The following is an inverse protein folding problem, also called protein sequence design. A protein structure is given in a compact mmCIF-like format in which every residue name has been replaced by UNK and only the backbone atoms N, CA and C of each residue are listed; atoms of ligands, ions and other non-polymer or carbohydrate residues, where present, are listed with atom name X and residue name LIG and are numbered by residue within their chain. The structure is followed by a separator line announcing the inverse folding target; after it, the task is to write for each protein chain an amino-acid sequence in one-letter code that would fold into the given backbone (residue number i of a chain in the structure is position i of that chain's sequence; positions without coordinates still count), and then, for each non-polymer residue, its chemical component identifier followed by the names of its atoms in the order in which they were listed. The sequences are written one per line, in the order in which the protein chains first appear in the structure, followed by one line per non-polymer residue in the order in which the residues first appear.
data_IF_814101659208
#
_entry.id   IF_814101659208
#
_cell.length_a   1.000
_cell.length_b   1.000
_cell.length_c   1.000
_cell.angle_alpha   90.00
_cell.angle_beta   90.00
_cell.angle_gamma   90.00
#
_symmetry.space_group_name_H-M   'P 1'
#
loop_
_entity.id
_entity.type
_entity.pdbx_description
1 polymer ?
#
# COMPACT_ATOMS: atom_id res chain seq x y z
N UNK A 1 26.95 -6.66 7.15
CA UNK A 1 25.78 -7.17 6.65
C UNK A 1 25.42 -6.70 5.52
N UNK A 2 24.49 -7.18 4.75
CA UNK A 2 23.58 -6.60 3.83
C UNK A 2 22.41 -6.78 3.59
N UNK A 3 21.97 -6.42 3.02
CA UNK A 3 20.40 -6.72 2.83
C UNK A 3 19.61 -6.36 1.40
N UNK A 4 18.89 -7.72 0.50
CA UNK A 4 18.38 -7.27 -0.61
C UNK A 4 16.69 -7.40 -0.18
N UNK A 5 16.24 -6.94 -0.62
CA UNK A 5 15.22 -6.33 -0.50
C UNK A 5 14.20 -6.83 -1.92
N UNK A 6 13.46 -7.54 -2.22
CA UNK A 6 12.65 -7.87 -3.26
C UNK A 6 11.21 -7.38 -3.44
N UNK A 7 10.80 -7.27 -4.64
CA UNK A 7 9.42 -7.11 -5.17
C UNK A 7 9.21 -7.39 -6.19
N UNK A 8 7.96 -8.19 -6.39
CA UNK A 8 7.84 -8.84 -7.96
C UNK A 8 7.07 -7.93 -8.87
N UNK A 9 7.18 -6.64 -8.49
CA UNK A 9 6.62 -5.57 -9.67
C UNK A 9 7.12 -4.67 -9.32
N UNK A 10 6.80 -3.56 -9.81
CA UNK A 10 7.75 -1.86 -9.99
C UNK A 10 7.36 -1.16 -9.00
N UNK A 11 8.18 -1.57 -8.14
CA UNK A 11 7.70 -0.60 -6.70
C UNK A 11 8.46 0.80 -6.55
N UNK A 12 10.19 1.48 -7.36
CA UNK A 12 10.31 2.33 -8.03
C UNK A 12 10.52 2.77 -9.29
N UNK A 13 10.20 3.77 -9.48
CA UNK A 13 9.92 4.60 -8.89
C UNK A 13 8.21 4.50 -8.43
N UNK A 14 7.37 4.75 -7.24
CA UNK A 14 6.09 4.17 -6.84
C UNK A 14 5.28 5.01 -7.73
N UNK A 15 4.33 4.24 -8.39
CA UNK A 15 3.22 4.67 -9.08
C UNK A 15 1.91 4.18 -8.50
N UNK A 16 1.51 3.23 -7.52
CA UNK A 16 0.36 2.57 -6.81
C UNK A 16 0.86 2.20 -5.65
N UNK A 17 -0.15 2.65 -4.39
CA UNK A 17 0.00 2.03 -3.03
C UNK A 17 0.91 1.01 -2.45
N UNK A 18 0.59 0.21 -3.21
CA UNK A 18 1.79 -1.27 -2.60
C UNK A 18 3.26 -0.43 -3.26
N UNK A 19 3.21 -0.04 -4.47
CA UNK A 19 4.61 0.74 -4.76
C UNK A 19 5.03 1.94 -3.72
N UNK A 20 4.55 2.58 -3.33
CA UNK A 20 4.90 3.35 -2.26
C UNK A 20 5.22 3.19 -1.10
N UNK A 21 4.50 1.91 -0.07
CA UNK A 21 4.79 1.61 0.89
C UNK A 21 6.12 0.70 0.39
N UNK A 22 6.51 0.04 -0.01
CA UNK A 22 7.46 -0.69 -0.58
C UNK A 22 8.93 0.21 -0.77
N UNK A 23 8.35 1.08 -1.78
CA UNK A 23 9.51 2.32 -1.50
C UNK A 23 10.31 2.73 -0.06
N UNK A 24 8.97 3.29 0.25
CA UNK A 24 9.38 4.16 1.73
C UNK A 24 9.67 2.78 2.55
N UNK A 25 9.80 1.59 2.46
CA UNK A 25 10.46 0.94 3.40
C UNK A 25 11.72 0.62 3.31
N UNK A 26 12.46 0.54 1.44
CA UNK A 26 13.53 0.49 1.03
C UNK A 26 14.20 1.84 1.70
N UNK A 27 13.89 2.90 1.46
CA UNK A 27 14.41 3.81 1.99
C UNK A 27 14.81 4.03 3.48
N UNK A 28 13.80 3.68 4.31
CA UNK A 28 13.69 4.01 5.38
C UNK A 28 14.28 2.62 6.41
N UNK A 29 14.55 1.02 5.85
CA UNK A 29 15.13 0.07 6.44
C UNK A 29 17.02 0.83 6.79
N UNK A 30 17.08 0.55 8.10
CA UNK A 30 18.12 0.56 8.76
C UNK A 30 19.86 0.49 7.97
N UNK A 31 19.62 -0.46 7.76
CA UNK A 31 21.17 -0.56 7.01
C UNK A 31 21.15 0.15 5.67
N UNK A 32 22.72 0.42 5.73
CA UNK A 32 23.36 1.16 4.74
C UNK A 32 23.88 0.89 3.33
N UNK A 33 24.09 -0.54 3.26
CA UNK A 33 24.04 -1.73 2.77
C UNK A 33 23.45 -2.53 2.06
N UNK A 34 21.79 -1.89 1.20
CA UNK A 34 20.46 -2.35 0.68
C UNK A 34 20.41 -2.47 -0.25
N UNK A 35 19.98 -3.46 -1.32
CA UNK A 35 19.77 -2.98 -2.31
C UNK A 35 18.12 -3.50 -2.58
N UNK A 36 17.47 -3.00 -3.75
CA UNK A 36 16.49 -3.52 -4.21
C UNK A 36 15.99 -4.13 -5.26
N UNK A 37 15.88 -5.26 -5.35
CA UNK A 37 15.66 -5.91 -6.65
C UNK A 37 13.98 -5.91 -7.04
N UNK A 38 13.74 -5.15 -7.89
CA UNK A 38 12.29 -5.40 -8.90
C UNK A 38 12.25 -6.07 -10.08
N UNK A 39 10.69 -6.33 -10.28
CA UNK A 39 10.48 -6.65 -11.64
C UNK A 39 10.06 -5.39 -12.40
N UNK A 40 10.36 -5.22 -13.74
CA UNK A 40 10.15 -4.17 -14.29
C UNK A 40 9.88 -3.88 -15.60
N UNK A 41 9.05 -3.09 -16.24
CA UNK A 41 9.34 -3.02 -17.73
C UNK A 41 10.72 -2.08 -18.28
N UNK A 42 10.63 -1.42 -17.28
CA UNK A 42 11.50 -0.15 -17.39
C UNK A 42 13.13 -0.52 -16.56
N UNK A 43 14.11 -0.38 -17.56
CA UNK A 43 15.26 -0.64 -17.03
C UNK A 43 15.84 0.56 -15.99
N UNK A 44 15.75 0.80 -14.80
CA UNK A 44 16.30 1.50 -13.98
C UNK A 44 17.94 1.00 -13.50
N UNK A 45 18.79 1.55 -13.51
CA UNK A 45 20.33 1.36 -13.32
C UNK A 45 21.04 2.14 -12.69
N UNK A 46 20.72 2.28 -11.51
CA UNK A 46 20.73 3.00 -10.33
C UNK A 46 21.55 1.76 -9.30
N UNK A 47 22.49 2.48 -8.59
CA UNK A 47 23.50 2.13 -7.12
C UNK A 47 23.27 1.22 -6.52
N UNK A 48 21.87 1.66 -5.94
CA UNK A 48 21.06 0.68 -4.75
C UNK A 48 19.69 0.42 -5.46
N UNK A 49 19.40 -0.16 -6.59
CA UNK A 49 18.17 -0.93 -7.20
C UNK A 49 18.58 -1.45 -8.56
N UNK A 50 18.30 -2.73 -8.63
CA UNK A 50 18.22 -3.52 -9.61
C UNK A 50 17.02 -3.40 -10.37
N UNK A 51 16.54 -3.79 -11.41
CA UNK A 51 15.74 -3.84 -12.20
C UNK A 51 15.75 -4.95 -12.91
N UNK A 52 14.92 -6.30 -12.88
CA UNK A 52 15.00 -7.16 -13.54
C UNK A 52 13.78 -6.76 -14.61
N UNK A 53 14.55 -6.91 -16.27
CA UNK A 53 13.62 -6.11 -17.13
C UNK A 53 12.64 -7.48 -17.52
N UNK A 54 11.27 -7.32 -17.61
CA UNK A 54 10.06 -8.36 -17.72
C UNK A 54 9.33 -7.84 -19.28
N UNK A 55 9.38 -8.38 -20.54
CA UNK A 55 8.94 -7.33 -21.54
C UNK A 55 7.44 -7.51 -21.80
N UNK A 56 6.85 -8.55 -20.71
CA UNK A 56 5.46 -8.77 -20.61
C UNK A 56 4.81 -8.58 -18.78
N UNK A 57 4.09 -7.46 -17.84
CA UNK A 57 3.61 -8.02 -16.85
C UNK A 57 3.09 -9.36 -16.73
N UNK A 58 3.55 -10.11 -16.92
CA UNK A 58 2.40 -11.62 -16.80
C UNK A 58 3.09 -11.90 -15.82
N UNK A 59 2.65 -13.25 -15.60
CA UNK A 59 3.16 -14.33 -14.20
C UNK A 59 4.12 -15.55 -15.00
N UNK A 60 4.13 -15.84 -16.08
CA UNK A 60 5.39 -16.44 -16.80
C UNK A 60 7.23 -15.59 -17.34
N UNK A 61 6.68 -14.51 -17.36
CA UNK A 61 7.65 -13.82 -17.29
C UNK A 61 8.52 -13.40 -16.55
N UNK A 62 7.76 -13.65 -15.01
CA UNK A 62 8.27 -13.32 -14.23
C UNK A 62 8.92 -14.71 -13.11
N UNK A 63 8.44 -15.70 -13.83
CA UNK A 63 8.76 -17.32 -13.12
C UNK A 63 10.26 -17.52 -13.84
N UNK A 64 10.09 -17.23 -15.00
CA UNK A 64 11.22 -17.44 -16.08
C UNK A 64 12.48 -16.86 -16.07
N UNK A 65 12.32 -15.49 -14.92
CA UNK A 65 13.39 -14.54 -14.17
C UNK A 65 13.35 -15.11 -12.90
N UNK A 66 12.76 -15.94 -11.88
CA UNK A 66 13.16 -16.07 -10.90
C UNK A 66 14.81 -16.64 -10.63
N UNK A 67 15.24 -17.58 -11.78
CA UNK A 67 16.19 -18.30 -11.87
C UNK A 67 18.04 -16.85 -11.27
N UNK A 68 17.37 -16.08 -12.21
CA UNK A 68 18.32 -14.84 -12.52
C UNK A 68 18.08 -14.19 -10.73
N UNK A 69 17.34 -14.24 -10.71
CA UNK A 69 16.73 -12.86 -9.53
C UNK A 69 17.55 -13.67 -8.17
N UNK A 70 17.42 -14.91 -8.15
CA UNK A 70 18.06 -15.66 -7.20
C UNK A 70 19.95 -15.64 -7.61
N UNK A 71 20.50 -15.85 -8.46
CA UNK A 71 21.32 -15.57 -8.80
C UNK A 71 22.57 -14.21 -8.71
N UNK A 72 21.41 -13.03 -8.86
CA UNK A 72 22.36 -11.99 -9.11
C UNK A 72 21.94 -11.26 -7.47
N UNK A 73 20.85 -11.68 -6.60
CA UNK A 73 20.84 -11.98 -5.11
C UNK A 73 21.97 -12.43 -4.41
N UNK A 74 22.37 -13.64 -4.79
CA UNK A 74 23.34 -14.40 -4.10
C UNK A 74 24.71 -13.95 -4.73
N UNK A 75 25.02 -13.51 -5.59
CA UNK A 75 26.59 -12.83 -6.03
C UNK A 75 26.33 -11.44 -5.16
N UNK A 76 25.40 -10.44 -4.91
CA UNK A 76 25.05 -9.26 -4.36
C UNK A 76 25.57 -9.71 -2.60
N UNK A 77 24.87 -10.99 -2.39
CA UNK A 77 25.11 -11.22 -0.45
C UNK A 77 26.84 -11.99 -0.51
N UNK A 78 27.37 -12.58 -1.63
CA UNK A 78 28.50 -13.25 -1.84
C UNK A 78 29.47 -13.50 -0.25
N UNK A 79 30.12 -12.22 0.10
CA UNK A 79 31.30 -11.80 0.88
C UNK A 79 30.91 -11.22 1.80
N UNK A 80 29.77 -10.90 2.19
CA UNK A 80 28.99 -10.97 4.02
C UNK A 80 28.69 -11.65 4.91
N UNK A 81 29.08 -11.77 5.84
CA UNK A 81 28.68 -12.58 6.94
C UNK A 81 27.67 -12.60 7.65
N UNK A 82 26.80 -11.66 7.70
CA UNK A 82 24.92 -11.30 8.10
C UNK A 82 24.62 -11.01 6.55
N UNK A 83 23.58 -11.87 6.17
CA UNK A 83 22.95 -11.72 5.18
C UNK A 83 21.43 -11.62 5.58
N UNK A 84 20.72 -10.63 4.72
CA UNK A 84 19.23 -10.75 5.30
C UNK A 84 18.51 -10.52 3.89
N UNK A 85 17.52 -11.08 3.72
CA UNK A 85 16.81 -10.99 2.02
C UNK A 85 15.23 -10.98 2.78
N UNK A 86 14.83 -9.65 2.05
CA UNK A 86 13.29 -9.21 2.78
C UNK A 86 12.34 -9.41 1.58
N UNK A 87 11.40 -10.11 1.56
CA UNK A 87 10.82 -10.11 -0.05
C UNK A 87 9.30 -9.51 0.71
N UNK A 88 8.61 -8.89 -0.18
CA UNK A 88 7.75 -7.69 0.16
C UNK A 88 5.89 -8.85 -0.78
N UNK A 89 5.63 -8.91 -0.02
CA UNK A 89 4.47 -9.65 0.00
C UNK A 89 2.88 -9.40 -0.99
N UNK A 90 2.93 -7.80 -1.54
CA UNK A 90 2.20 -7.57 -2.49
C UNK A 90 2.03 -8.04 -4.25
N UNK A 91 2.41 -9.40 -3.76
CA UNK A 91 2.45 -10.08 -5.39
C UNK A 91 2.07 -11.62 -5.37
N UNK A 92 1.83 -12.65 -6.15
CA UNK A 92 0.95 -13.72 -6.39
C UNK A 92 2.44 -14.25 -4.84
N UNK A 93 1.65 -14.99 -4.02
CA UNK A 93 3.03 -15.70 -3.05
C UNK A 93 3.32 -17.16 -3.91
N UNK A 94 3.23 -17.53 -4.77
CA UNK A 94 3.86 -18.27 -5.27
C UNK A 94 5.20 -18.43 -6.30
N UNK A 95 5.70 -16.99 -6.11
CA UNK A 95 7.01 -16.42 -6.24
C UNK A 95 7.72 -16.25 -5.20
N UNK A 96 7.26 -16.01 -4.25
CA UNK A 96 7.67 -15.45 -2.96
C UNK A 96 8.60 -17.36 -2.18
N UNK A 97 7.40 -18.00 -3.07
CA UNK A 97 7.25 -19.69 -2.13
C UNK A 97 9.18 -20.26 -3.05
N UNK A 98 8.90 -19.63 -4.19
CA UNK A 98 9.94 -20.29 -4.80
C UNK A 98 11.28 -19.73 -4.38
N UNK A 99 10.95 -18.34 -3.91
CA UNK A 99 12.22 -17.69 -3.24
C UNK A 99 12.75 -18.37 -2.07
N UNK A 100 11.60 -18.15 -1.57
CA UNK A 100 11.71 -18.83 0.01
C UNK A 100 12.27 -20.68 0.67
N UNK A 101 11.30 -20.76 -0.90
CA UNK A 101 12.48 -22.37 -0.71
C UNK A 101 14.03 -22.95 -1.54
N UNK A 102 13.96 -21.72 -2.07
CA UNK A 102 15.90 -21.78 -2.78
C UNK A 102 16.38 -21.63 -1.89
N UNK A 103 15.87 -20.14 -0.90
CA UNK A 103 17.15 -20.09 0.06
C UNK A 103 17.18 -20.73 1.37
N UNK A 104 15.87 -21.40 1.39
CA UNK A 104 15.99 -22.74 2.93
C UNK A 104 16.87 -23.48 2.48
N UNK A 105 16.94 -24.10 1.04
CA UNK A 105 17.30 -25.46 0.66
C UNK A 105 18.96 -25.35 0.40
N UNK A 106 19.57 -23.95 -0.29
CA UNK A 106 20.89 -23.66 -0.59
C UNK A 106 21.18 -23.10 -0.11
N UNK A 107 20.86 -22.17 0.81
CA UNK A 107 21.54 -21.21 1.45
C UNK A 107 21.11 -20.75 2.93
N UNK A 108 21.05 -21.73 3.89
CA UNK A 108 20.50 -22.25 4.87
C UNK A 108 21.13 -20.81 6.30
N UNK A 109 22.07 -20.43 6.02
CA UNK A 109 22.90 -18.96 6.83
C UNK A 109 22.24 -17.73 6.04
N UNK A 110 21.34 -18.00 5.24
CA UNK A 110 20.34 -16.37 5.05
C UNK A 110 19.43 -16.38 5.60
N UNK A 111 19.09 -15.02 6.51
CA UNK A 111 18.12 -14.67 7.00
C UNK A 111 16.46 -14.15 6.49
N UNK A 112 15.91 -14.62 6.35
CA UNK A 112 14.53 -14.54 5.49
C UNK A 112 12.95 -13.43 6.58
N UNK A 113 12.86 -12.75 5.68
CA UNK A 113 11.44 -11.58 6.24
C UNK A 113 11.22 -11.76 5.19
N UNK A 114 9.70 -12.32 5.53
CA UNK A 114 8.45 -11.62 5.14
C UNK A 114 7.54 -10.81 5.11
N UNK A 115 7.09 -9.76 4.36
CA UNK A 115 6.60 -8.57 4.92
C UNK A 115 5.09 -8.99 4.19
N UNK A 116 4.29 -9.20 4.67
CA UNK A 116 2.90 -9.26 4.54
C UNK A 116 1.92 -8.15 4.56
N UNK A 117 1.39 -8.19 3.00
CA UNK A 117 0.49 -7.02 2.81
C UNK A 117 -1.20 -6.92 3.35
N UNK A 118 -0.90 -7.99 2.58
CA UNK A 118 -2.64 -9.00 2.59
C UNK A 118 -2.68 -10.95 3.50
N UNK A 119 -3.37 -10.96 3.78
CA UNK A 119 -3.57 -12.50 3.34
C UNK A 119 -4.04 -13.13 2.07
N UNK A 120 -3.15 -13.85 1.20
CA UNK A 120 -3.11 -13.84 -0.64
C UNK A 120 -4.10 -14.96 -0.79
N UNK A 121 -4.78 -16.22 0.69
CA UNK A 121 -5.54 -17.12 0.58
C UNK A 121 -6.69 -16.42 0.70
N UNK A 122 -7.43 -15.62 1.38
CA UNK A 122 -8.47 -14.70 1.50
C UNK A 122 -8.73 -14.21 0.64
N UNK A 123 -7.46 -13.47 -0.24
CA UNK A 123 -8.52 -12.68 -1.67
C UNK A 123 -8.60 -13.88 -2.60
N UNK A 124 -7.57 -15.25 -2.77
CA UNK A 124 -8.29 -16.30 -4.01
C UNK A 124 -8.87 -16.81 -3.34
N UNK A 125 -9.25 -17.52 -2.46
CA UNK A 125 -10.43 -17.57 -1.47
C UNK A 125 -11.82 -17.51 -2.49
N UNK A 126 -11.83 -15.87 -2.52
CA UNK A 126 -12.88 -14.78 -2.61
C UNK A 126 -12.83 -14.78 -4.43
N UNK A 127 -12.15 -14.81 -5.15
CA UNK A 127 -11.46 -14.35 -6.41
C UNK A 127 -10.81 -14.79 -7.24
N UNK A 128 -10.68 -16.39 -6.67
CA UNK A 128 -10.52 -17.58 -7.42
C UNK A 128 -11.10 -19.11 -7.73
N UNK A 129 -11.03 -19.93 -8.76
CA UNK A 129 -10.91 -21.16 -8.64
C UNK A 129 -9.84 -21.72 -7.16
N UNK A 130 -11.07 -22.76 -7.13
CA UNK A 130 -11.02 -23.77 -5.66
C UNK A 130 -9.48 -24.06 -5.66
N UNK A 131 -8.80 -24.41 -6.65
CA UNK A 131 -7.46 -25.13 -6.99
C UNK A 131 -6.52 -24.08 -6.58
N UNK A 132 -6.90 -23.46 -7.08
CA UNK A 132 -5.52 -21.60 -6.99
C UNK A 132 -5.95 -21.60 -5.43
N UNK A 133 -6.97 -21.43 -4.97
CA UNK A 133 -7.08 -21.36 -3.48
C UNK A 133 -6.15 -22.30 -2.86
N UNK A 134 -6.16 -23.61 -2.81
CA UNK A 134 -6.09 -24.35 -1.99
C UNK A 134 -4.50 -24.27 -2.21
N UNK A 135 -3.99 -23.79 -3.42
CA UNK A 135 -2.29 -24.11 -3.70
C UNK A 135 -1.87 -22.84 -2.93
N UNK A 136 -2.85 -21.93 -2.92
CA UNK A 136 -2.07 -20.18 -2.59
C UNK A 136 -2.11 -21.05 -0.84
N UNK A 137 -2.99 -21.58 -0.60
CA UNK A 137 -2.92 -21.69 1.01
C UNK A 137 -1.90 -22.35 1.48
N UNK A 138 -1.81 -23.57 0.51
CA UNK A 138 -0.02 -24.74 1.00
C UNK A 138 0.72 -23.37 1.02
N UNK A 139 1.55 -22.59 -0.21
CA UNK A 139 2.52 -21.87 -0.47
C UNK A 139 2.68 -20.59 0.74
N UNK A 140 1.44 -19.99 1.13
CA UNK A 140 1.33 -19.19 1.94
C UNK A 140 1.91 -19.44 3.21
N UNK A 141 1.46 -20.99 3.56
CA UNK A 141 1.76 -21.23 4.60
C UNK A 141 2.89 -22.09 4.94
N UNK A 142 3.77 -22.55 4.21
CA UNK A 142 5.22 -22.59 3.61
C UNK A 142 6.10 -21.11 3.91
N UNK A 143 5.71 -20.17 3.46
CA UNK A 143 6.29 -18.59 3.33
C UNK A 143 6.62 -18.54 4.42
N UNK A 144 5.36 -18.22 5.13
CA UNK A 144 5.37 -18.11 6.62
C UNK A 144 5.81 -18.54 8.03
N UNK A 145 6.09 -19.92 7.62
CA UNK A 145 6.15 -20.74 8.48
C UNK A 145 8.20 -20.72 8.38
N UNK A 146 8.56 -21.05 6.93
CA UNK A 146 9.78 -20.61 6.67
C UNK A 146 10.54 -19.50 6.81
N UNK A 147 10.00 -18.06 6.78
CA UNK A 147 10.54 -17.46 7.08
C UNK A 147 11.45 -17.05 8.50
N UNK A 148 12.65 -16.35 8.78
CA UNK A 148 12.51 -16.48 10.29
C UNK A 148 11.78 -15.31 10.84
N UNK A 149 11.71 -14.26 10.29
CA UNK A 149 10.44 -13.25 10.44
C UNK A 149 9.23 -13.34 9.17
N UNK A 150 7.84 -13.23 9.73
CA UNK A 150 6.52 -13.26 8.97
C UNK A 150 6.09 -11.96 9.49
N UNK A 151 5.47 -10.76 8.56
CA UNK A 151 4.83 -9.71 9.27
C UNK A 151 3.23 -9.64 9.05
N UNK A 152 2.73 -9.31 10.00
CA UNK A 152 0.83 -8.83 9.24
C UNK A 152 0.66 -7.68 9.54
N UNK A 153 0.01 -6.74 8.64
CA UNK A 153 -0.07 -5.28 8.51
C UNK A 153 -0.96 -4.96 9.91
N UNK A 154 -2.13 -6.08 10.65
CA UNK A 154 -3.40 -5.49 11.76
C UNK A 154 -2.92 -6.83 12.49
N UNK A 155 -3.81 -6.21 14.01
CA UNK A 155 -3.88 -7.54 15.14
C UNK A 155 -5.16 -8.36 14.32
N UNK A 156 -5.49 -7.78 13.37
CA UNK A 156 -6.94 -8.81 12.91
C UNK A 156 -6.38 -9.84 12.46
N UNK A 157 -5.08 -9.47 11.26
CA UNK A 157 -4.33 -10.10 10.50
C UNK A 157 -3.42 -11.37 11.17
N UNK A 158 -2.87 -10.77 12.25
CA UNK A 158 -2.59 -11.87 13.29
C UNK A 158 -3.07 -12.55 13.65
N UNK A 159 -4.67 -12.40 14.27
CA UNK A 159 -5.34 -13.35 14.47
C UNK A 159 -5.29 -14.79 13.18
N UNK A 160 -5.68 -14.03 12.46
CA UNK A 160 -6.19 -14.88 10.69
C UNK A 160 -4.83 -16.05 10.52
N UNK A 161 -3.24 -15.07 10.81
CA UNK A 161 -2.43 -16.30 10.50
C UNK A 161 -2.07 -16.99 11.24
N UNK A 162 -2.30 -17.13 12.35
CA UNK A 162 -2.26 -17.75 14.00
C UNK A 162 -3.59 -18.96 13.38
N UNK A 163 -5.03 -18.69 12.79
CA UNK A 163 -5.58 -19.65 12.50
C UNK A 163 -5.34 -20.28 11.54
N UNK A 164 -4.97 -19.74 10.76
CA UNK A 164 -4.69 -20.56 9.29
C UNK A 164 -3.35 -21.18 9.16
N UNK A 165 -2.71 -20.75 9.66
CA UNK A 165 -1.39 -21.41 9.62
C UNK A 165 -0.51 -21.89 10.64
N UNK A 166 -1.01 -21.44 11.99
CA UNK A 166 -0.25 -21.94 13.44
C UNK A 166 0.95 -20.58 13.45
N UNK A 167 0.99 -19.25 12.41
CA UNK A 167 1.96 -18.58 12.73
C UNK A 167 1.89 -17.51 13.47
N UNK A 168 3.22 -17.22 14.25
CA UNK A 168 3.06 -16.13 15.31
C UNK A 168 3.71 -14.61 14.21
N UNK A 169 2.68 -13.99 13.74
CA UNK A 169 3.31 -12.82 12.79
C UNK A 169 3.92 -11.81 13.60
N UNK A 170 4.79 -11.15 13.05
CA UNK A 170 5.42 -9.61 13.95
C UNK A 170 4.52 -8.71 13.23
N UNK A 171 4.18 -7.70 14.25
CA UNK A 171 3.01 -6.41 13.80
C UNK A 171 4.10 -4.92 12.81
N UNK A 172 3.38 -5.21 11.83
CA UNK A 172 4.35 -4.84 11.03
C UNK A 172 3.39 -3.54 10.35
N UNK A 173 2.20 -2.43 10.53
CA UNK A 173 1.38 -1.74 9.95
C UNK A 173 1.90 -0.99 8.59
N UNK A 174 1.26 -1.09 7.52
CA UNK A 174 1.57 -0.71 6.35
C UNK A 174 1.73 1.18 6.57
N UNK A 175 2.90 1.32 6.83
CA UNK A 175 2.94 2.25 6.53
C UNK A 175 3.78 3.75 5.99
N UNK A 176 4.31 5.18 5.58
CA UNK A 176 4.33 5.98 5.07
C UNK A 176 5.59 6.83 5.74
N UNK A 177 6.52 7.18 4.63
CA UNK A 177 7.58 8.04 5.37
C UNK A 177 6.73 9.81 5.63
N UNK A 178 6.21 9.61 6.77
CA UNK A 178 5.44 11.34 7.36
C UNK A 178 6.62 11.86 6.61
N UNK A 179 8.13 12.28 7.28
CA UNK A 179 8.82 13.50 7.02
C UNK A 179 8.78 13.82 5.39
N UNK A 180 8.52 12.66 4.74
CA UNK A 180 8.75 12.85 3.31
C UNK A 180 7.10 13.65 3.19
N UNK A 181 6.65 12.93 3.46
CA UNK A 181 5.27 13.73 2.72
C UNK A 181 5.05 14.73 3.13
N UNK A 182 5.16 15.61 4.74
CA UNK A 182 5.05 16.95 5.15
C UNK A 182 6.20 17.57 4.23
N UNK A 183 7.10 17.52 3.91
CA UNK A 183 8.12 18.40 3.35
C UNK A 183 8.02 18.33 2.19
N UNK A 184 7.12 17.47 1.22
CA UNK A 184 6.39 18.16 -0.12
C UNK A 184 6.26 19.38 -0.61
N UNK A 185 6.79 19.87 -1.52
CA UNK A 185 6.51 21.13 -2.13
C UNK A 185 4.69 21.30 -3.06
N UNK A 186 3.89 22.13 -2.60
CA UNK A 186 2.66 21.64 -3.70
C UNK A 186 3.33 22.58 -4.73
N UNK A 187 2.32 22.19 -5.72
CA UNK A 187 2.04 22.48 -7.14
C UNK A 187 0.98 22.92 -7.14
N UNK A 188 -0.01 24.38 -7.67
CA UNK A 188 -0.66 24.52 -7.85
C UNK A 188 -1.45 23.94 -9.08
N UNK A 189 -3.18 24.15 -9.08
CA UNK A 189 -3.41 23.46 -10.44
C UNK A 189 -4.17 24.76 -10.85
N UNK A 190 -4.17 24.89 -11.88
CA UNK A 190 -4.75 26.22 -13.06
C UNK A 190 -6.23 26.19 -12.91
N UNK A 191 -6.80 24.99 -13.12
CA UNK A 191 -8.56 24.77 -13.21
C UNK A 191 -8.47 23.52 -12.69
N UNK A 192 -9.34 23.83 -11.08
CA UNK A 192 -10.01 23.37 -9.89
C UNK A 192 -11.36 23.69 -9.66
N UNK A 193 -12.06 22.98 -9.40
CA UNK A 193 -13.07 24.06 -8.76
C UNK A 193 -13.28 24.30 -7.14
N UNK A 194 -14.02 25.59 -6.87
CA UNK A 194 -13.44 26.30 -5.84
C UNK A 194 -14.14 25.07 -4.64
N UNK A 195 -15.02 24.57 -4.70
CA UNK A 195 -15.76 23.61 -3.91
C UNK A 195 -16.11 22.14 -4.06
N UNK A 196 -14.93 21.20 -3.68
CA UNK A 196 -15.15 19.76 -4.31
C UNK A 196 -14.64 19.07 -3.35
N UNK A 197 -15.42 17.13 -3.20
CA UNK A 197 -14.84 16.42 -2.87
C UNK A 197 -13.68 15.70 -3.68
N UNK A 198 -12.74 14.81 -3.18
CA UNK A 198 -11.87 14.25 -3.96
C UNK A 198 -11.79 12.61 -3.74
N UNK A 199 -11.57 12.07 -4.57
CA UNK A 199 -11.20 10.16 -4.23
C UNK A 199 -9.77 10.13 -5.56
N UNK A 200 -8.91 9.25 -5.06
CA UNK A 200 -7.56 8.95 -5.72
C UNK A 200 -7.66 7.21 -5.53
N UNK A 201 -7.26 7.21 -6.84
CA UNK A 201 -7.39 5.65 -7.03
C UNK A 201 -7.82 5.28 -8.31
N UNK A 202 -7.15 4.44 -8.92
CA UNK A 202 -7.66 3.39 -10.12
C UNK A 202 -8.91 3.30 -10.45
N UNK A 203 -9.84 3.46 -11.28
CA UNK A 203 -10.47 3.13 -11.56
C UNK A 203 -10.92 1.27 -12.56
N UNK A 204 -9.50 1.47 -12.69
CA UNK A 204 -9.89 -0.56 -13.22
C UNK A 204 -9.77 -1.53 -11.98
N UNK A 205 -8.99 -0.92 -10.61
CA UNK A 205 -9.32 -1.61 -9.62
C UNK A 205 -10.89 -1.72 -9.08
N UNK A 206 -11.17 -2.88 -8.96
CA UNK A 206 -12.77 -3.13 -8.81
C UNK A 206 -13.54 -2.95 -7.63
N UNK A 207 -12.76 -2.78 -6.53
CA UNK A 207 -13.39 -1.93 -5.41
C UNK A 207 -13.38 -0.35 -5.84
N UNK A 208 -11.99 -0.08 -6.35
CA UNK A 208 -12.27 1.54 -6.48
C UNK A 208 -13.36 1.58 -7.65
N UNK A 209 -13.43 1.07 -8.46
CA UNK A 209 -14.82 1.14 -9.09
C UNK A 209 -16.35 0.74 -8.86
N UNK A 210 -16.38 0.30 -7.75
CA UNK A 210 -17.52 0.77 -7.20
C UNK A 210 -17.87 1.27 -6.16
N UNK A 211 -17.02 2.01 -5.72
CA UNK A 211 -16.54 3.28 -5.12
C UNK A 211 -16.81 4.55 -5.77
N UNK A 212 -16.19 4.61 -6.94
CA UNK A 212 -16.37 5.69 -7.85
C UNK A 212 -17.57 6.09 -8.25
N UNK A 213 -18.09 4.82 -8.68
CA UNK A 213 -19.85 4.40 -9.45
C UNK A 213 -20.69 5.04 -8.28
N UNK A 214 -19.98 4.64 -6.96
CA UNK A 214 -21.14 5.04 -5.88
C UNK A 214 -21.40 6.16 -5.59
N UNK A 215 -20.25 6.99 -5.65
CA UNK A 215 -19.88 8.44 -5.86
C UNK A 215 -20.62 9.05 -6.38
N UNK A 216 -20.86 9.10 -8.01
CA UNK A 216 -21.11 9.85 -8.86
C UNK A 216 -22.61 9.39 -9.48
N UNK A 217 -23.51 8.10 -8.85
CA UNK A 217 -24.60 7.63 -8.92
C UNK A 217 -25.59 8.49 -8.03
N UNK A 218 -24.90 8.31 -6.69
CA UNK A 218 -25.40 8.29 -5.04
C UNK A 218 -25.52 9.78 -4.52
N UNK A 219 -23.79 9.92 -4.49
CA UNK A 219 -23.55 11.09 -3.74
C UNK A 219 -23.29 12.53 -4.61
N UNK A 220 -23.15 12.21 -5.52
CA UNK A 220 -22.73 13.70 -6.31
C UNK A 220 -24.48 14.07 -6.97
N UNK A 221 -25.46 13.39 -7.02
CA UNK A 221 -26.78 13.91 -7.42
C UNK A 221 -27.12 15.05 -6.26
N UNK A 222 -26.64 14.92 -5.02
CA UNK A 222 -27.22 15.42 -3.66
C UNK A 222 -26.03 16.39 -3.30
N UNK A 223 -24.78 16.44 -3.45
CA UNK A 223 -24.17 17.46 -3.39
C UNK A 223 -23.97 18.81 -3.99
N UNK A 224 -23.92 18.48 -5.23
CA UNK A 224 -24.09 19.36 -6.60
C UNK A 224 -25.19 20.67 -6.14
N UNK A 225 -25.69 20.00 -5.55
CA UNK A 225 -27.01 20.87 -5.33
C UNK A 225 -26.62 22.45 -4.68
N UNK A 226 -25.40 22.09 -3.97
CA UNK A 226 -24.55 23.27 -2.96
C UNK A 226 -23.35 23.22 -3.76
N UNK A 227 -23.47 23.35 -5.12
CA UNK A 227 -22.51 23.72 -6.40
C UNK A 227 -21.19 23.14 -5.92
N UNK A 228 -21.01 22.00 -4.71
CA UNK A 228 -19.87 20.77 -4.79
C UNK A 228 -19.23 19.78 -5.72
N UNK A 229 -18.76 19.73 -6.70
CA UNK A 229 -18.09 19.13 -7.51
C UNK A 229 -17.12 17.71 -7.03
N UNK A 230 -16.76 16.84 -8.04
CA UNK A 230 -16.02 15.57 -7.53
C UNK A 230 -14.93 15.79 -8.25
N UNK A 231 -13.74 15.34 -7.75
CA UNK A 231 -11.92 15.52 -8.22
C UNK A 231 -11.77 13.91 -8.31
N UNK A 232 -11.16 13.54 -9.46
CA UNK A 232 -11.15 12.11 -9.32
C UNK A 232 -9.41 12.25 -9.73
N UNK A 233 -8.90 11.60 -8.93
CA UNK A 233 -7.43 11.32 -9.62
C UNK A 233 -6.60 9.68 -9.22
N UNK A 234 -5.91 9.39 -10.64
CA UNK A 234 -5.54 7.75 -10.82
C UNK A 234 -5.73 7.75 -12.17
N UNK A 235 -5.24 6.37 -11.92
CA UNK A 235 -5.10 6.01 -13.53
C UNK A 235 -6.55 5.75 -14.24
N UNK A 236 -6.84 5.78 -15.25
CA UNK A 236 -8.54 6.16 -15.88
C UNK A 236 -8.64 6.15 -17.32
N UNK A 237 -9.20 5.01 -18.41
CA UNK A 237 -9.76 4.96 -19.17
C UNK A 237 -10.81 5.05 -19.60
N UNK A 238 -11.58 6.22 -18.66
CA UNK A 238 -13.16 6.16 -18.46
C UNK A 238 -13.45 7.25 -18.74
N UNK A 239 -13.95 7.90 -19.66
CA UNK A 239 -14.56 9.28 -19.84
C UNK A 239 -15.72 9.47 -18.92
N UNK A 240 -16.13 10.84 -18.46
CA UNK A 240 -16.99 10.57 -17.70
C UNK A 240 -17.52 12.18 -18.01
N UNK A 241 -18.91 12.61 -18.84
CA UNK A 241 -19.43 13.33 -19.76
C UNK A 241 -20.37 14.71 -18.67
N UNK A 242 -19.82 14.24 -17.61
CA UNK A 242 -20.51 15.07 -16.38
C UNK A 242 -19.95 16.39 -15.69
N UNK A 243 -20.43 17.46 -15.96
CA UNK A 243 -19.88 18.73 -15.89
C UNK A 243 -19.15 18.71 -14.59
N UNK A 244 -19.92 18.17 -13.38
CA UNK A 244 -19.54 18.39 -11.84
C UNK A 244 -18.87 16.94 -11.65
N UNK A 245 -17.85 16.09 -12.79
CA UNK A 245 -16.77 15.36 -12.59
C UNK A 245 -15.86 15.88 -13.40
N UNK A 246 -14.78 15.93 -12.67
CA UNK A 246 -13.49 16.65 -12.55
C UNK A 246 -12.30 15.51 -12.77
N UNK A 247 -12.08 14.27 -14.29
CA UNK A 247 -11.09 13.83 -13.90
C UNK A 247 -9.97 14.01 -14.44
N UNK A 248 -8.78 14.03 -13.48
CA UNK A 248 -7.39 14.83 -13.49
C UNK A 248 -6.34 13.67 -13.95
N UNK A 249 -6.92 12.42 -14.21
CA UNK A 249 -6.26 11.68 -14.29
C UNK A 249 -4.92 10.99 -13.62
N UNK A 250 -3.79 10.69 -13.61
CA UNK A 250 -2.53 10.72 -13.04
C UNK A 250 -1.73 12.09 -12.81
N UNK A 251 -2.06 12.21 -11.37
CA UNK A 251 -1.27 13.73 -10.58
C UNK A 251 -0.09 13.44 -10.33
N UNK A 252 0.75 14.25 -10.23
CA UNK A 252 2.41 13.74 -9.20
C UNK A 252 1.66 14.36 -7.31
N UNK A 253 2.78 13.43 -6.77
CA UNK A 253 2.30 14.30 -5.43
C UNK A 253 2.52 15.26 -4.86
N UNK A 254 3.42 16.35 -5.70
CA UNK A 254 3.02 17.75 -5.42
C UNK A 254 1.70 18.53 -5.98
N UNK A 255 1.20 18.36 -6.68
CA UNK A 255 -0.31 18.29 -7.20
C UNK A 255 -1.25 18.10 -6.42
N UNK A 256 -0.87 16.55 -5.86
CA UNK A 256 -2.34 16.07 -5.28
C UNK A 256 -2.10 16.33 -3.59
N UNK A 257 -0.91 17.02 -3.12
CA UNK A 257 -0.71 17.54 -1.91
C UNK A 257 -1.61 18.78 -2.01
N UNK A 258 -1.99 19.27 -3.10
CA UNK A 258 -2.49 20.99 -3.34
C UNK A 258 -3.92 20.57 -2.88
N UNK A 259 -4.13 19.87 -4.18
CA UNK A 259 -5.87 19.16 -3.96
C UNK A 259 -6.46 18.38 -2.60
N UNK A 260 -5.32 17.54 -2.05
CA UNK A 260 -6.16 17.19 -0.70
C UNK A 260 -6.03 18.20 0.50
N UNK A 261 -5.20 19.76 0.29
CA UNK A 261 -5.30 20.56 1.05
C UNK A 261 -6.95 21.50 1.05
N UNK A 262 -7.12 21.56 -0.13
CA UNK A 262 -8.35 22.38 -1.08
C UNK A 262 -9.44 21.73 -1.26
N UNK A 263 -9.69 20.62 -1.26
CA UNK A 263 -10.98 19.61 -1.00
C UNK A 263 -11.49 19.91 0.36
N UNK A 264 -13.13 19.56 0.08
CA UNK A 264 -13.22 19.38 1.30
C UNK A 264 -12.91 18.24 2.39
N UNK A 265 -12.91 17.49 1.28
CA UNK A 265 -12.61 16.11 2.45
C UNK A 265 -12.01 14.68 1.27
N UNK A 266 -11.06 13.50 1.82
CA UNK A 266 -11.10 12.70 0.60
C UNK A 266 -12.23 11.95 1.28
N UNK A 267 -13.06 11.38 0.08
CA UNK A 267 -14.15 10.47 0.26
C UNK A 267 -13.34 9.09 0.39
N UNK A 268 -14.19 8.03 0.84
CA UNK A 268 -13.57 6.33 0.27
C UNK A 268 -14.52 5.81 0.76
N UNK A 269 -15.82 5.70 -0.53
CA UNK A 269 -16.77 4.97 0.25
C UNK A 269 -16.55 3.12 -0.31
N UNK A 270 -15.75 2.44 0.00
CA UNK A 270 -15.21 1.30 -0.26
C UNK A 270 -16.17 0.11 0.82
N UNK A 271 -16.83 -0.72 0.22
CA UNK A 271 -17.28 -1.97 0.90
C UNK A 271 -17.22 -3.02 0.35
N UNK A 272 -15.73 -3.22 0.18
CA UNK A 272 -14.48 -4.44 -0.20
C UNK A 272 -13.76 -4.60 -0.77
N UNK A 273 -12.68 -5.56 -0.55
CA UNK A 273 -11.03 -5.25 -0.88
C UNK A 273 -10.82 -5.62 0.33
N UNK A 274 -9.54 -5.60 0.50
CA UNK A 274 -7.99 -6.16 1.61
C UNK A 274 -7.17 -5.47 1.56
N UNK A 275 -6.80 -5.30 2.90
CA UNK A 275 -5.50 -4.59 3.35
C UNK A 275 -5.56 -3.31 3.71
N UNK A 276 -4.56 -2.61 4.49
CA UNK A 276 -4.67 -1.00 4.66
C UNK A 276 -5.65 -0.10 2.98
N UNK A 277 -6.29 0.95 3.30
CA UNK A 277 -5.81 1.98 2.38
C UNK A 277 -5.43 2.94 2.51
N UNK A 278 -3.85 3.02 1.75
CA UNK A 278 -3.10 3.82 1.56
C UNK A 278 -3.46 5.56 1.48
N UNK A 279 -4.34 5.53 0.68
CA UNK A 279 -4.80 6.67 0.21
C UNK A 279 -4.97 7.52 1.31
N UNK A 280 -6.21 6.77 2.83
CA UNK A 280 -6.39 7.57 3.36
C UNK A 280 -5.04 7.48 4.58
N UNK A 281 -4.26 7.21 4.84
CA UNK A 281 -2.99 7.42 5.44
C UNK A 281 -2.47 8.68 5.01
N UNK A 282 -2.06 8.46 3.51
CA UNK A 282 -1.68 10.04 2.58
C UNK A 282 -2.18 11.08 2.49
N UNK A 283 -3.72 10.95 2.79
CA UNK A 283 -4.50 11.94 2.79
C UNK A 283 -4.54 12.88 4.24
N UNK A 284 -4.68 11.75 5.64
CA UNK A 284 -4.36 12.03 6.88
C UNK A 284 -2.76 12.91 7.23
N UNK A 285 -1.74 12.58 6.69
CA UNK A 285 -1.07 13.05 6.90
C UNK A 285 -0.78 14.51 5.92
N UNK A 286 -1.10 14.51 4.72
CA UNK A 286 -1.09 15.92 3.91
C UNK A 286 -2.09 16.96 4.37
N UNK A 287 -3.17 16.65 5.51
CA UNK A 287 -3.61 17.77 5.96
C UNK A 287 -5.18 17.19 5.45
N UNK A 288 -5.87 16.33 5.48
CA UNK A 288 -7.35 16.31 4.60
C UNK A 288 -8.02 15.82 5.77
N UNK A 289 -9.56 16.15 5.34
CA UNK A 289 -10.52 15.11 6.15
C UNK A 289 -11.16 14.05 5.67
N UNK A 290 -11.65 12.97 5.94
CA UNK A 290 -12.08 11.70 5.48
C UNK A 290 -13.26 11.44 6.00
N UNK A 291 -14.32 10.94 4.81
CA UNK A 291 -15.14 10.44 4.91
C UNK A 291 -15.17 9.06 4.48
N UNK A 292 -15.36 7.90 5.58
CA UNK A 292 -15.36 6.69 4.75
C UNK A 292 -16.06 5.72 5.04
N UNK A 293 -16.10 4.45 4.83
CA UNK A 293 -17.00 3.78 5.53
C UNK A 293 -16.07 2.55 6.34
N UNK A 294 -16.76 1.85 7.15
CA UNK A 294 -15.97 0.80 8.06
C UNK A 294 -14.69 -0.17 7.21
N UNK A 295 -15.46 -0.41 6.07
CA UNK A 295 -14.27 -1.26 5.25
C UNK A 295 -13.16 -0.36 4.39
N UNK A 296 -13.83 0.67 4.22
CA UNK A 296 -12.54 1.67 3.22
C UNK A 296 -11.68 2.32 4.59
N UNK A 297 -11.92 2.16 6.23
CA UNK A 297 -10.55 3.00 7.15
C UNK A 297 -10.23 1.08 7.83
N UNK A 298 -10.43 -0.21 7.09
CA UNK A 298 -10.26 -1.28 7.63
C UNK A 298 -8.35 -1.44 7.74
N UNK A 299 -7.91 -1.50 9.05
CA UNK A 299 -6.79 -1.47 9.27
C UNK A 299 -5.71 -0.10 9.66
N UNK A 300 -7.06 1.01 9.97
CA UNK A 300 -6.45 2.14 10.65
C UNK A 300 -7.08 2.22 11.64
N UNK A 301 -6.54 2.23 12.89
CA UNK A 301 -7.11 2.72 14.51
C UNK A 301 -7.58 4.74 13.93
N UNK A 302 -8.97 4.72 14.36
CA UNK A 302 -9.38 5.75 14.04
C UNK A 302 -10.21 6.21 15.22
N UNK A 303 -10.50 7.44 15.42
CA UNK A 303 -11.82 7.89 16.10
C UNK A 303 -12.65 8.96 15.36
N UNK A 304 -13.94 8.80 15.22
CA UNK A 304 -14.46 10.02 14.97
C UNK A 304 -14.50 11.03 15.45
N UNK A 305 -14.22 12.25 14.70
CA UNK A 305 -13.72 13.70 15.07
C UNK A 305 -14.03 14.57 14.20
N UNK A 306 -13.39 16.22 14.04
CA UNK A 306 -13.26 16.44 13.47
C UNK A 306 -12.33 16.40 12.04
N UNK A 307 -11.99 15.77 11.65
CA UNK A 307 -11.31 15.58 10.72
C UNK A 307 -11.33 14.19 10.10
N UNK A 308 -12.40 12.89 10.94
CA UNK A 308 -12.72 11.79 10.25
C UNK A 308 -14.57 11.55 10.86
N UNK A 309 -14.81 10.87 9.54
CA UNK A 309 -16.26 10.88 9.46
C UNK A 309 -16.47 8.93 9.12
N UNK A 310 -16.52 8.27 10.04
CA UNK A 310 -16.31 6.88 9.63
C UNK A 310 -18.38 6.29 9.51
N UNK A 311 -18.67 5.95 8.37
CA UNK A 311 -20.43 5.81 7.92
C UNK A 311 -20.47 5.07 7.19
N UNK A 312 -21.28 4.18 7.34
CA UNK A 312 -22.08 3.39 5.99
C UNK A 312 -22.98 4.08 5.08
N UNK A 313 -23.47 4.70 6.00
CA UNK A 313 -25.01 5.40 5.45
C UNK A 313 -24.97 6.02 4.59
N UNK A 314 -25.71 6.69 3.44
CA UNK A 314 -25.31 7.18 2.13
C UNK A 314 -25.53 8.82 2.81
N UNK A 315 -26.71 8.90 3.42
CA UNK A 315 -27.42 9.84 3.88
C UNK A 315 -26.18 10.73 5.18
N UNK A 316 -25.48 9.73 5.79
CA UNK A 316 -24.79 10.21 7.25
C UNK A 316 -23.29 11.02 6.24
N UNK A 317 -23.32 10.12 4.91
CA UNK A 317 -21.86 10.25 3.95
C UNK A 317 -22.18 12.05 3.48
N UNK A 318 -23.09 12.53 3.06
CA UNK A 318 -23.78 13.43 2.55
C UNK A 318 -23.86 14.82 3.63
N UNK A 319 -24.56 14.24 4.33
CA UNK A 319 -24.00 15.28 5.71
C UNK A 319 -23.20 15.75 6.08
N UNK A 320 -22.45 14.69 6.17
CA UNK A 320 -20.50 14.63 7.01
C UNK A 320 -20.08 16.09 5.45
N UNK A 321 -20.28 15.60 4.41
CA UNK A 321 -19.72 16.60 3.19
C UNK A 321 -20.24 17.99 3.71
N UNK A 322 -21.52 18.22 3.41
CA UNK A 322 -22.32 18.92 3.44
C UNK A 322 -22.06 19.99 5.27
N UNK A 323 -21.80 19.55 6.26
CA UNK A 323 -21.16 19.71 7.32
C UNK A 323 -19.74 20.24 7.09
N UNK A 324 -18.77 19.67 6.69
CA UNK A 324 -17.31 19.42 6.34
C UNK A 324 -17.12 21.10 5.15
N UNK A 325 -17.88 21.14 4.39
CA UNK A 325 -17.88 22.73 3.91
C UNK A 325 -17.92 23.57 4.00
N UNK A 326 -19.17 23.40 5.04
CA UNK A 326 -19.30 25.00 6.04
C UNK A 326 -18.22 25.43 7.17
N UNK A 327 -17.24 24.52 7.78
CA UNK A 327 -16.47 24.46 8.74
C UNK A 327 -15.02 24.66 8.04
N UNK A 328 -14.34 25.63 9.25
CA UNK A 328 -12.99 25.65 8.51
C UNK A 328 -11.92 24.71 8.48
N UNK A 329 -11.07 24.25 8.00
CA UNK A 329 -10.48 22.87 8.31
C UNK A 329 -9.62 22.88 9.22
N UNK A 330 -9.07 22.40 10.51
CA UNK A 330 -8.72 22.57 11.29
C UNK A 330 -7.52 21.00 11.13
N UNK A 331 -6.01 21.66 10.49
CA UNK A 331 -5.14 20.71 10.80
C UNK A 331 -4.02 20.57 11.51
N UNK A 332 -4.65 20.51 12.70
CA UNK A 332 -4.05 20.11 13.97
C UNK A 332 -4.64 18.89 13.81
N UNK A 333 -3.45 17.39 13.44
CA UNK A 333 -4.11 16.54 13.34
C UNK A 333 -3.66 15.88 14.53
N UNK A 334 -4.71 14.94 15.09
CA UNK A 334 -3.76 13.87 16.05
C UNK A 334 -2.50 12.66 15.77
N UNK A 335 -1.41 13.79 15.72
CA UNK A 335 -0.52 13.09 15.73
C UNK A 335 0.35 11.89 15.99
N UNK A 336 -0.23 11.71 17.10
CA UNK A 336 0.25 10.18 17.66
C UNK A 336 -0.76 9.32 16.93
N UNK A 337 -1.78 9.05 16.51
CA UNK A 337 -2.59 8.39 15.26
C UNK A 337 -1.72 8.37 14.35
N UNK A 338 -1.15 9.40 13.80
CA UNK A 338 -0.42 9.34 12.38
C UNK A 338 1.27 8.58 12.77
N UNK A 339 1.85 8.99 13.66
CA UNK A 339 3.15 8.36 14.44
C UNK A 339 3.06 6.86 14.01
N UNK A 340 1.68 6.03 14.79
CA UNK A 340 2.05 4.79 14.57
C UNK A 340 2.53 4.07 13.13
N UNK A 341 1.54 5.22 12.15
CA UNK A 341 2.07 4.61 10.95
C UNK A 341 3.41 5.23 10.06
N UNK A 342 4.46 5.48 11.00
CA UNK A 342 5.67 5.52 10.26
C UNK A 342 6.67 4.83 9.97
N UNK A 343 6.83 5.17 9.02
CA UNK A 343 7.71 3.95 8.05
C UNK A 343 8.97 4.06 8.63
N UNK A 344 9.59 4.93 8.98
CA UNK A 344 11.26 5.14 9.81
C UNK A 344 10.99 4.77 10.96
N UNK A 345 9.80 4.79 12.13
CA UNK A 345 9.78 4.11 13.27
C UNK A 345 9.83 2.63 13.33
N UNK A 346 8.27 2.50 12.48
CA UNK A 346 8.16 0.58 12.35
C UNK A 346 9.59 0.32 11.73
N UNK A 347 10.31 0.80 10.68
CA UNK A 347 11.37 -0.26 9.74
C UNK A 347 12.25 -0.07 11.60
N UNK A 348 12.69 0.66 12.20
CA UNK A 348 13.59 0.84 12.76
C UNK A 348 13.37 -0.39 14.22
N UNK A 349 11.99 -0.76 14.52
CA UNK A 349 11.36 -1.51 15.58
C UNK A 349 11.53 -3.17 14.86
N UNK A 350 11.53 -2.77 13.98
CA UNK A 350 11.83 -4.49 13.08
C UNK A 350 12.88 -4.89 12.99
N UNK A 351 14.13 -3.62 12.56
CA UNK A 351 15.39 -3.75 12.45
C UNK A 351 15.84 -4.16 14.09
N UNK A 352 15.42 -3.63 14.92
CA UNK A 352 15.72 -3.98 16.42
C UNK A 352 14.98 -5.38 17.05
N UNK A 353 13.96 -5.80 16.64
CA UNK A 353 13.59 -7.43 16.78
C UNK A 353 14.46 -8.41 15.77
N UNK A 354 14.75 -7.95 14.53
CA UNK A 354 15.51 -8.82 14.03
C UNK A 354 17.00 -8.95 14.25
N UNK A 355 17.67 -7.81 14.67
CA UNK A 355 18.92 -8.07 15.52
C UNK A 355 19.12 -8.79 16.97
N UNK A 356 17.79 -8.89 17.49
CA UNK A 356 17.37 -9.81 18.82
C UNK A 356 17.25 -11.16 18.25
N UNK A 357 16.55 -11.28 17.65
CA UNK A 357 16.41 -12.96 16.58
C UNK A 357 17.43 -13.39 15.78
N UNK A 358 18.23 -12.27 15.97
CA UNK A 358 19.54 -12.95 14.72
C UNK A 358 20.77 -13.17 16.19
N UNK A 359 20.75 -12.73 17.25
CA UNK A 359 21.61 -13.25 18.37
C UNK A 359 21.56 -14.52 18.84
N UNK A 360 20.17 -15.39 18.61
CA UNK A 360 19.90 -16.62 18.80
C UNK A 360 19.70 -17.56 17.73
#
# INVERSE_FOLDING_TARGET
MKSAIITFFDSYPPKTGSGIVCSDFFRSWPLKKKKLFQFSKTKLNNKNIKSISIFKNNSIFKLINLPYLILVITKYLKNEKKKVVIIEGPSWIFYTFFVVFFFRVFYQNIFLIYRSHSIEYEIRKNNSNLIISILTKFFENYVVNKCNISTSVSTIEQKKFKKYYNCKTYLFPNSLDIKRLKNIKEKKFKFIPEKFIIFSGSYDYHPNKIAIDFIINKILPEIKKENIKFVLTGNHNKKFNDKDIYNLGFVSINKLKYLQKKSICLIVPIFEGYGTRIKILESLILGNRIISTKKGIEGIEYKNNHNILVCNSLHKMINGILKFSKVKKNTKYNLKMIENFSMIENSKKLFKYFNFKNEF
#
